data_IF_429294631821
#
_entry.id   IF_429294631821
#
_cell.length_a   1.000
_cell.length_b   1.000
_cell.length_c   1.000
_cell.angle_alpha   90.00
_cell.angle_beta   90.00
_cell.angle_gamma   90.00
#
_symmetry.space_group_name_H-M   'P 1'
#
loop_
_entity.id
_entity.type
_entity.pdbx_description
1 polymer ?
#
# COMPACT_ATOMS: atom_id res chain seq x y z
N UNK A 1 16.78 -8.67 -22.35
CA UNK A 1 15.93 -7.56 -22.90
C UNK A 1 15.08 -6.86 -22.30
N UNK A 2 15.87 -5.61 -22.74
CA UNK A 2 15.82 -4.00 -22.56
C UNK A 2 14.32 -4.02 -23.42
N UNK A 3 13.26 -4.31 -22.50
CA UNK A 3 11.73 -3.93 -22.35
C UNK A 3 11.64 -2.50 -21.95
N UNK A 4 11.21 -1.77 -23.20
CA UNK A 4 11.01 -0.26 -23.03
C UNK A 4 9.43 -0.60 -22.35
N UNK A 5 9.64 -0.04 -20.70
CA UNK A 5 8.81 -0.19 -19.84
C UNK A 5 7.66 0.90 -20.59
N UNK A 6 6.65 0.55 -20.26
CA UNK A 6 5.22 1.37 -21.09
C UNK A 6 5.26 2.66 -20.07
N UNK A 7 4.44 3.94 -20.69
CA UNK A 7 3.99 5.12 -19.63
C UNK A 7 2.34 5.30 -19.85
N UNK A 8 1.84 5.07 -19.12
CA UNK A 8 0.38 5.76 -19.31
C UNK A 8 -0.01 6.62 -18.52
N UNK A 9 0.21 7.51 -19.42
CA UNK A 9 -0.77 9.09 -18.80
C UNK A 9 -2.11 8.94 -18.37
N UNK A 10 -2.59 8.86 -17.11
CA UNK A 10 -4.09 8.54 -16.70
C UNK A 10 -4.39 9.12 -15.54
N UNK A 11 -5.71 9.81 -15.44
CA UNK A 11 -6.42 10.39 -14.29
C UNK A 11 -6.66 9.58 -12.97
N UNK A 12 -6.86 9.35 -11.87
CA UNK A 12 -7.67 8.68 -11.02
C UNK A 12 -8.60 8.57 -11.12
N UNK A 13 -9.85 7.43 -10.90
CA UNK A 13 -11.54 7.86 -10.97
C UNK A 13 -11.79 7.35 -9.60
N UNK A 14 -10.80 5.86 -8.92
CA UNK A 14 -11.47 5.99 -7.73
C UNK A 14 -10.47 4.96 -7.10
N UNK A 15 -10.40 4.87 -5.70
CA UNK A 15 -9.56 4.07 -5.26
C UNK A 15 -10.88 2.26 -5.08
N UNK A 16 -9.66 1.14 -5.40
CA UNK A 16 -10.46 0.27 -5.34
C UNK A 16 -10.28 -0.61 -4.41
N UNK A 17 -9.49 -0.40 -2.83
CA UNK A 17 -9.12 -1.20 -1.52
C UNK A 17 -8.16 -0.35 -0.84
N UNK A 18 -9.08 -0.19 0.45
CA UNK A 18 -8.95 0.25 1.35
C UNK A 18 -7.26 -0.21 2.52
N UNK A 19 -7.21 -1.06 2.02
CA UNK A 19 -5.36 -1.74 2.78
C UNK A 19 -4.26 -0.80 1.70
N UNK A 20 -4.01 -0.35 2.13
CA UNK A 20 -2.62 0.13 1.67
C UNK A 20 -1.55 -0.20 2.07
N UNK A 21 -1.26 -0.90 2.84
CA UNK A 21 -0.16 -1.34 3.11
C UNK A 21 -0.37 -2.87 3.52
N UNK A 22 0.66 -3.69 3.57
CA UNK A 22 0.72 -5.01 3.31
C UNK A 22 2.16 -5.18 4.14
N UNK A 23 2.10 -6.68 4.96
CA UNK A 23 3.65 -7.13 5.71
C UNK A 23 4.06 -8.26 4.28
N UNK A 24 5.49 -7.19 3.78
CA UNK A 24 6.37 -8.16 3.24
C UNK A 24 7.73 -8.63 3.27
N UNK A 25 8.15 -9.36 2.44
CA UNK A 25 9.85 -10.04 3.06
C UNK A 25 10.63 -8.89 2.83
N UNK A 26 11.39 -8.69 3.43
CA UNK A 26 12.73 -7.52 3.23
C UNK A 26 13.66 -8.15 2.01
N UNK A 27 13.70 -9.43 1.75
CA UNK A 27 14.77 -10.22 0.62
C UNK A 27 14.12 -10.81 -0.31
N UNK A 28 12.79 -10.46 -0.92
CA UNK A 28 12.41 -11.41 -2.13
C UNK A 28 10.55 -10.14 -2.36
N UNK A 29 10.44 -9.15 -1.24
CA UNK A 29 9.26 -8.16 -1.54
C UNK A 29 7.51 -9.08 -1.15
N UNK A 30 7.54 -10.88 -1.77
CA UNK A 30 6.55 -11.41 -1.45
C UNK A 30 5.62 -11.18 0.06
N UNK A 31 4.68 -11.23 -0.20
CA UNK A 31 4.02 -10.79 1.10
C UNK A 31 4.29 -12.09 2.26
N UNK A 32 4.30 -11.38 3.15
CA UNK A 32 4.09 -12.18 4.54
C UNK A 32 3.28 -12.89 5.48
N UNK A 33 3.53 -14.31 5.22
CA UNK A 33 1.97 -15.04 6.61
C UNK A 33 2.62 -14.58 7.91
N UNK A 34 1.56 -14.19 8.61
CA UNK A 34 1.93 -13.15 9.60
C UNK A 34 0.81 -14.28 10.50
N UNK A 35 1.53 -14.84 11.76
CA UNK A 35 0.63 -15.47 12.85
C UNK A 35 1.31 -14.30 14.33
N UNK A 36 0.79 -14.40 15.54
CA UNK A 36 0.74 -13.28 16.40
C UNK A 36 1.97 -13.59 17.22
N UNK A 37 3.31 -14.39 16.93
CA UNK A 37 4.53 -14.09 17.24
C UNK A 37 5.25 -14.30 15.99
N UNK A 38 5.11 -14.42 14.72
CA UNK A 38 6.22 -14.92 13.97
C UNK A 38 5.45 -14.62 12.57
N UNK A 39 6.41 -14.04 11.72
CA UNK A 39 6.32 -14.51 10.31
C UNK A 39 7.20 -15.87 9.49
N UNK A 40 6.37 -15.95 8.31
CA UNK A 40 7.03 -16.46 7.19
C UNK A 40 6.91 -15.79 5.91
N UNK A 41 7.61 -16.07 5.04
CA UNK A 41 7.86 -16.21 3.81
C UNK A 41 7.75 -17.26 2.70
N UNK A 42 6.36 -17.28 2.27
CA UNK A 42 6.38 -18.36 1.23
C UNK A 42 7.29 -18.60 0.20
N UNK A 43 8.10 -17.42 -0.26
CA UNK A 43 8.97 -17.53 -1.41
C UNK A 43 10.13 -18.16 -1.34
N UNK A 44 10.74 -17.70 -0.73
CA UNK A 44 11.88 -17.34 -0.19
C UNK A 44 12.25 -18.14 1.37
N UNK A 45 11.32 -18.68 2.42
CA UNK A 45 11.81 -19.41 3.75
C UNK A 45 12.23 -18.01 4.58
N UNK A 46 12.44 -17.14 4.40
CA UNK A 46 12.54 -16.17 5.72
C UNK A 46 11.59 -16.17 6.46
N UNK A 47 11.85 -16.27 8.35
CA UNK A 47 10.90 -16.20 9.08
C UNK A 47 11.77 -15.67 10.09
N UNK A 48 11.03 -14.52 10.85
CA UNK A 48 11.33 -13.97 11.79
C UNK A 48 10.05 -13.75 12.70
N UNK A 49 10.28 -12.54 13.76
CA UNK A 49 9.31 -12.13 14.97
C UNK A 49 8.32 -11.21 13.95
N UNK A 50 7.27 -11.43 14.33
CA UNK A 50 6.14 -10.78 13.69
C UNK A 50 6.08 -9.41 13.81
N UNK A 51 6.63 -8.52 15.07
CA UNK A 51 7.16 -7.35 15.59
C UNK A 51 8.28 -6.93 14.39
N UNK A 52 8.89 -7.51 13.81
CA UNK A 52 10.25 -7.38 12.84
C UNK A 52 9.64 -7.59 11.55
N UNK A 53 8.70 -7.80 11.19
CA UNK A 53 7.95 -7.85 9.84
C UNK A 53 7.94 -6.39 9.27
N UNK A 54 9.07 -6.43 7.89
CA UNK A 54 8.54 -5.18 7.38
C UNK A 54 7.28 -4.43 6.61
N UNK A 55 6.76 -3.77 5.77
CA UNK A 55 6.04 -2.96 5.11
C UNK A 55 6.02 -2.73 4.54
N UNK A 56 4.70 -3.06 3.07
CA UNK A 56 5.73 -2.45 1.69
C UNK A 56 3.48 -1.38 1.41
N UNK A 57 4.24 -0.75 0.81
CA UNK A 57 2.78 0.50 0.09
C UNK A 57 2.17 -0.49 -1.41
N UNK A 58 0.29 -0.72 -1.22
CA UNK A 58 -0.53 -1.39 -2.50
C UNK A 58 -0.83 -0.84 -2.31
N UNK A 59 -1.25 0.24 -3.39
CA UNK A 59 -2.52 1.13 -3.88
C UNK A 59 -3.30 1.01 -5.12
N UNK A 60 -4.15 0.20 -4.90
CA UNK A 60 -4.92 -0.32 -6.09
C UNK A 60 -6.21 0.52 -6.61
N UNK A 61 -6.24 1.21 -8.00
CA UNK A 61 -6.80 2.41 -8.29
C UNK A 61 -7.67 1.82 -9.47
N UNK A 62 -8.42 2.24 -9.78
CA UNK A 62 -9.13 2.58 -11.13
C UNK A 62 -9.05 3.60 -11.61
N UNK A 63 -8.65 3.47 -12.96
CA UNK A 63 -7.68 5.06 -13.76
C UNK A 63 -8.22 5.34 -15.02
N UNK A 64 -8.87 6.49 -15.39
CA UNK A 64 -9.02 6.56 -16.84
C UNK A 64 -7.61 7.26 -17.58
N UNK A 65 -7.28 6.92 -19.41
CA UNK A 65 -6.77 7.87 -20.14
C UNK A 65 -8.21 8.78 -20.74
N UNK A 66 -7.62 8.90 -22.08
CA UNK A 66 -8.51 9.69 -22.96
C UNK A 66 -9.69 8.36 -23.73
N UNK A 67 -9.33 7.34 -24.05
CA UNK A 67 -10.39 6.37 -24.25
C UNK A 67 -10.42 5.10 -23.76
N UNK A 68 -9.83 4.82 -22.25
CA UNK A 68 -10.09 3.46 -21.51
C UNK A 68 -10.04 4.01 -20.28
N UNK A 69 -10.72 2.92 -19.56
CA UNK A 69 -10.78 2.52 -17.69
C UNK A 69 -9.44 1.34 -17.58
N UNK A 70 -8.64 1.50 -16.84
CA UNK A 70 -7.68 0.70 -16.15
C UNK A 70 -7.67 0.25 -14.93
N UNK A 71 -7.70 -1.34 -14.61
CA UNK A 71 -7.56 -1.35 -13.00
C UNK A 71 -6.11 -1.54 -12.60
N UNK A 72 -5.81 -0.61 -12.01
CA UNK A 72 -3.89 -0.87 -11.58
C UNK A 72 -3.68 -1.14 -9.88
N UNK A 73 -2.42 -2.01 -9.53
CA UNK A 73 -1.95 -1.39 -8.33
C UNK A 73 -0.36 -1.10 -8.14
N UNK A 74 -0.55 0.33 -7.68
CA UNK A 74 1.13 0.66 -7.53
C UNK A 74 1.71 -0.16 -5.70
N UNK A 75 3.29 -0.27 -6.16
CA UNK A 75 3.63 -0.65 -5.40
C UNK A 75 4.87 0.05 -4.49
N UNK A 76 5.37 -0.19 -3.60
CA UNK A 76 6.67 -0.46 -3.20
C UNK A 76 6.48 1.29 -2.77
N UNK A 77 8.13 1.73 -2.08
CA UNK A 77 8.38 3.33 -2.08
C UNK A 77 8.10 4.05 -2.86
N UNK A 78 7.83 3.67 -3.91
CA UNK A 78 7.25 5.23 -5.08
C UNK A 78 6.20 5.61 -4.30
N UNK A 79 5.75 5.45 -3.54
CA UNK A 79 4.63 5.79 -2.53
C UNK A 79 5.10 6.77 -1.66
N UNK A 80 5.79 6.31 -1.33
CA UNK A 80 6.49 6.95 -0.17
C UNK A 80 6.16 8.54 0.07
N UNK A 81 6.68 9.38 -1.37
CA UNK A 81 6.74 10.65 -1.31
C UNK A 81 5.02 10.99 -1.34
N UNK A 82 4.04 10.80 -1.72
CA UNK A 82 2.63 11.01 -2.21
C UNK A 82 1.93 10.93 -0.59
N UNK A 83 2.01 9.47 0.53
CA UNK A 83 2.17 9.16 1.73
C UNK A 83 2.60 10.16 2.70
N UNK A 84 3.67 10.87 2.38
CA UNK A 84 5.14 11.53 3.10
C UNK A 84 5.53 10.76 4.04
N UNK A 85 5.28 9.46 4.31
CA UNK A 85 6.40 8.33 5.16
C UNK A 85 6.42 7.15 4.79
N UNK A 86 7.35 6.27 5.07
CA UNK A 86 7.48 4.80 4.40
C UNK A 86 6.51 4.05 4.79
N UNK A 87 6.16 2.47 4.59
CA UNK A 87 4.92 2.14 5.01
C UNK A 87 5.11 1.33 6.49
N UNK A 88 6.08 1.09 6.92
CA UNK A 88 6.82 0.56 7.94
C UNK A 88 6.32 1.77 9.25
N UNK A 89 6.31 3.00 8.74
CA UNK A 89 6.13 4.31 9.62
C UNK A 89 4.76 4.30 9.26
N UNK A 90 4.28 4.39 8.36
CA UNK A 90 2.75 4.33 8.42
C UNK A 90 1.63 2.93 8.96
N UNK A 91 2.52 2.18 9.44
CA UNK A 91 1.82 0.83 9.91
C UNK A 91 1.98 1.02 11.37
N UNK A 92 3.22 1.51 12.14
CA UNK A 92 3.26 1.98 13.13
C UNK A 92 2.26 2.78 14.05
N UNK A 93 2.27 4.37 13.02
CA UNK A 93 1.31 4.93 13.49
C UNK A 93 -0.31 4.60 13.35
N UNK A 94 -0.88 3.69 12.47
CA UNK A 94 -1.83 3.32 12.71
C UNK A 94 -2.18 2.15 13.99
N UNK A 95 -0.94 1.52 14.34
CA UNK A 95 -1.04 0.77 15.76
C UNK A 95 -0.76 1.72 17.08
N UNK A 96 0.28 2.39 16.69
CA UNK A 96 -0.13 3.75 17.78
C UNK A 96 -1.21 4.12 18.15
N UNK A 97 -2.25 4.79 17.57
CA UNK A 97 -3.49 5.37 17.21
C UNK A 97 -4.55 4.55 17.75
N UNK A 98 -4.64 3.11 16.85
CA UNK A 98 -5.50 2.12 17.53
C UNK A 98 -5.56 1.60 19.54
N UNK A 99 -3.94 1.75 19.36
CA UNK A 99 -3.80 1.36 20.86
C UNK A 99 -3.80 2.83 22.14
N UNK A 100 -4.29 3.95 21.30
CA UNK A 100 -4.56 4.81 22.32
C UNK A 100 -5.88 5.27 22.49
N UNK A 101 -6.55 4.76 21.09
CA UNK A 101 -7.73 5.14 20.91
C UNK A 101 -8.64 3.84 21.43
N UNK A 102 -8.19 2.80 21.77
CA UNK A 102 -8.84 1.35 22.10
C UNK A 102 -9.32 0.50 20.93
N UNK A 103 -9.73 -0.54 21.23
CA UNK A 103 -10.25 -1.43 20.11
C UNK A 103 -12.07 -0.70 18.89
N UNK A 104 -12.34 0.15 19.92
CA UNK A 104 -13.69 0.66 19.10
C UNK A 104 -12.97 1.82 18.16
N UNK A 105 -12.13 1.67 18.09
CA UNK A 105 -11.55 3.00 17.01
C UNK A 105 -10.48 2.57 16.22
N UNK A 106 -10.72 1.25 15.72
CA UNK A 106 -9.73 0.96 14.47
C UNK A 106 -10.78 1.67 12.76
N UNK A 107 -11.90 1.20 13.08
CA UNK A 107 -12.56 1.88 12.20
C UNK A 107 -12.84 3.46 11.76
N UNK A 108 -12.89 3.98 12.53
CA UNK A 108 -11.93 5.38 12.58
C UNK A 108 -11.10 6.01 11.84
N UNK A 109 -9.32 5.21 12.69
CA UNK A 109 -8.18 5.34 11.81
C UNK A 109 -8.47 5.09 10.07
N UNK A 110 -9.42 3.57 10.20
CA UNK A 110 -8.56 3.63 8.86
C UNK A 110 -10.30 4.25 7.80
N UNK A 111 -10.81 4.65 8.28
CA UNK A 111 -11.58 5.50 7.19
C UNK A 111 -10.87 6.72 7.30
N UNK A 112 -10.65 7.44 8.15
CA UNK A 112 -9.60 8.58 7.95
C UNK A 112 -8.69 8.47 7.18
N UNK A 113 -8.36 7.61 6.86
CA UNK A 113 -6.77 7.21 6.07
C UNK A 113 -7.02 6.83 4.93
N UNK A 114 -8.50 6.28 4.68
CA UNK A 114 -9.19 5.85 3.32
C UNK A 114 -9.84 7.35 2.69
N UNK A 115 -10.15 8.42 3.29
CA UNK A 115 -10.73 10.09 2.91
C UNK A 115 -8.97 10.57 3.03
N UNK A 116 -8.01 10.31 3.38
CA UNK A 116 -7.26 11.13 3.43
C UNK A 116 -6.76 10.50 1.65
N UNK A 117 -6.46 8.96 1.57
CA UNK A 117 -5.86 8.76 0.18
C UNK A 117 -6.85 9.00 -0.97
N UNK A 118 -8.20 9.12 -0.56
CA UNK A 118 -8.80 9.71 -1.73
C UNK A 118 -9.01 10.67 -2.41
N UNK A 119 -8.70 11.87 -0.79
CA UNK A 119 -8.73 13.13 -1.22
C UNK A 119 -7.11 13.51 -1.84
N UNK A 120 -6.59 12.79 -1.43
CA UNK A 120 -4.87 13.20 -2.12
C UNK A 120 -4.95 12.54 -3.79
N UNK A 121 -5.47 11.27 -4.17
CA UNK A 121 -5.22 10.46 -5.38
C UNK A 121 -6.50 10.54 -6.60
N UNK A 122 -7.95 11.25 -5.76
CA UNK A 122 -9.25 11.02 -6.95
C UNK A 122 -8.67 12.31 -7.82
N UNK A 123 -8.96 12.33 -9.16
CA UNK A 123 -9.24 13.52 -9.99
C UNK A 123 -7.57 13.66 -10.52
N UNK A 124 -6.59 13.38 -9.44
CA UNK A 124 -5.31 13.79 -9.87
C UNK A 124 -4.65 12.82 -10.81
N UNK A 125 -4.04 13.54 -12.02
CA UNK A 125 -3.37 12.85 -13.06
C UNK A 125 -1.60 12.48 -12.69
N UNK A 126 -1.37 11.37 -13.31
CA UNK A 126 -0.26 10.79 -13.19
C UNK A 126 0.26 10.31 -14.23
N UNK A 127 1.60 9.81 -14.29
CA UNK A 127 2.38 9.04 -15.18
C UNK A 127 2.69 7.51 -14.24
N UNK A 128 2.23 6.40 -15.04
CA UNK A 128 1.98 5.15 -14.37
C UNK A 128 3.30 4.54 -15.49
N UNK A 129 4.26 3.96 -14.83
CA UNK A 129 5.63 2.96 -15.23
C UNK A 129 4.93 1.61 -15.15
N UNK A 130 4.14 0.89 -16.84
CA UNK A 130 3.86 -0.23 -16.46
C UNK A 130 4.67 -1.51 -17.64
#
# INVERSE_FOLDING_TARGET
MNSVRGLLAASVISIQNSCFIYPACQNCFSRLILDSRRFNCPKCGCTGEAKDAGYRYRLSLKIADTNDLFDITVFGSCLDPFFGVTAENLQRYIQDFNQLSGETNTDASQAALVQAVETCFIGKRFIFGV
#
